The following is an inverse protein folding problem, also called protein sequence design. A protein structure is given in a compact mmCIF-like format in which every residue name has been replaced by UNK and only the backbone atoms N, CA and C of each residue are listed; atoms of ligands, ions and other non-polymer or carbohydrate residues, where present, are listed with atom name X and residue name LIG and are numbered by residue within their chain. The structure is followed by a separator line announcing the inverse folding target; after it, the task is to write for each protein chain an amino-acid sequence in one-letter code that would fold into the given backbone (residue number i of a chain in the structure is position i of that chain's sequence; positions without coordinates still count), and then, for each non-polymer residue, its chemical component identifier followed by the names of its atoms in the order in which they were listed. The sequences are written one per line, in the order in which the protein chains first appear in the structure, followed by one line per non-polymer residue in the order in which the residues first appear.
data_IF_449239471229
#
_entry.id   IF_449239471229
#
_cell.length_a   1.000
_cell.length_b   1.000
_cell.length_c   1.000
_cell.angle_alpha   90.00
_cell.angle_beta   90.00
_cell.angle_gamma   90.00
#
_symmetry.space_group_name_H-M   'P 1'
#
loop_
_entity.id
_entity.type
_entity.pdbx_description
1 polymer ?
#
# COMPACT_ATOMS: atom_id res chain seq x y z
N UNK A 1 3.99 -19.07 1.98
CA UNK A 1 3.40 -18.10 0.94
C UNK A 1 3.57 -17.09 1.74
N UNK A 2 3.76 -15.55 1.47
CA UNK A 2 3.59 -14.85 2.55
C UNK A 2 1.91 -14.47 2.62
N UNK A 3 1.77 -13.81 4.13
CA UNK A 3 0.27 -13.64 3.95
C UNK A 3 0.34 -11.44 3.53
N UNK A 4 -0.66 -11.42 2.82
CA UNK A 4 -0.70 -9.97 2.45
C UNK A 4 -2.07 -9.59 2.42
N UNK A 5 -2.06 -8.11 2.67
CA UNK A 5 -3.21 -7.12 2.31
C UNK A 5 -2.94 -6.39 1.07
N UNK A 6 -3.93 -5.92 0.62
CA UNK A 6 -4.03 -5.42 -0.83
C UNK A 6 -5.32 -4.30 -0.31
N UNK A 7 -5.05 -3.17 -0.41
CA UNK A 7 -5.24 -1.91 -0.88
C UNK A 7 -5.52 -1.09 -2.13
N UNK A 8 -6.77 -1.32 -3.09
CA UNK A 8 -6.50 -0.56 -4.06
C UNK A 8 -7.75 0.73 -3.80
N UNK A 9 -7.05 1.47 -4.77
CA UNK A 9 -7.62 3.10 -4.40
C UNK A 9 -7.62 3.45 -5.66
N UNK A 10 -8.86 4.13 -5.85
CA UNK A 10 -8.90 5.38 -6.65
C UNK A 10 -8.29 6.85 -6.46
N UNK A 11 -7.37 7.48 -7.89
CA UNK A 11 -6.75 8.49 -7.38
C UNK A 11 -6.61 9.15 -8.45
N UNK A 12 -6.35 10.24 -8.09
CA UNK A 12 -6.48 11.00 -9.66
C UNK A 12 -5.49 11.30 -10.64
N UNK A 13 -4.82 9.72 -10.39
CA UNK A 13 -3.77 9.16 -11.28
C UNK A 13 -4.14 8.01 -12.11
N UNK A 14 -5.68 7.33 -11.85
CA UNK A 14 -6.13 6.44 -11.99
C UNK A 14 -5.93 5.20 -10.55
N UNK A 15 -6.46 3.83 -11.18
CA UNK A 15 -6.13 2.71 -9.55
C UNK A 15 -4.72 2.68 -9.50
N UNK A 16 -4.53 3.00 -8.00
CA UNK A 16 -3.35 2.35 -7.45
C UNK A 16 -3.75 1.23 -6.36
N UNK A 17 -2.87 0.42 -6.19
CA UNK A 17 -2.58 -0.54 -5.71
C UNK A 17 -1.38 -0.57 -4.34
N UNK A 18 -1.90 -0.55 -3.15
CA UNK A 18 -0.95 -0.54 -2.14
C UNK A 18 -1.01 -2.01 -1.29
N UNK A 19 0.19 -2.92 -1.61
CA UNK A 19 0.27 -3.91 -0.97
C UNK A 19 1.18 -3.97 0.04
N UNK A 20 0.23 -4.79 1.25
CA UNK A 20 0.82 -5.43 2.54
C UNK A 20 1.31 -6.84 2.58
N UNK A 21 2.72 -7.28 2.59
CA UNK A 21 3.51 -8.31 2.39
C UNK A 21 4.04 -8.94 3.67
N UNK A 22 3.73 -9.54 4.64
CA UNK A 22 4.07 -9.77 5.62
C UNK A 22 5.55 -10.72 5.65
N UNK A 23 5.86 -10.95 6.66
CA UNK A 23 7.38 -11.84 6.99
C UNK A 23 7.39 -13.11 7.69
N UNK A 24 8.13 -14.03 7.96
CA UNK A 24 8.33 -15.04 8.60
C UNK A 24 8.32 -13.82 10.52
N UNK A 25 7.19 -14.58 11.28
CA UNK A 25 7.52 -14.32 12.45
C UNK A 25 6.55 -12.62 12.59
N UNK A 26 6.14 -12.60 11.32
CA UNK A 26 5.81 -10.72 11.18
C UNK A 26 4.37 -10.85 10.25
N UNK A 27 3.32 -11.02 11.03
CA UNK A 27 2.31 -11.73 10.26
C UNK A 27 1.49 -10.14 10.47
N UNK A 28 1.66 -9.20 11.56
CA UNK A 28 0.33 -8.52 12.17
C UNK A 28 0.37 -6.81 11.10
N UNK A 29 -0.40 -6.99 10.63
CA UNK A 29 -1.15 -6.06 9.52
C UNK A 29 -2.39 -5.37 10.01
N UNK A 30 -2.50 -4.43 10.16
CA UNK A 30 -3.45 -3.17 10.40
C UNK A 30 -4.04 -1.92 9.66
N UNK A 31 -4.77 -1.11 9.50
CA UNK A 31 -5.23 -0.80 8.28
C UNK A 31 -5.98 0.55 9.08
N UNK A 32 -5.82 1.74 8.96
CA UNK A 32 -6.92 2.69 10.03
C UNK A 32 -7.68 2.89 10.28
N UNK A 33 -8.96 1.99 8.58
CA UNK A 33 -10.26 1.92 8.70
C UNK A 33 -10.98 0.34 9.31
N UNK A 34 -10.02 -0.90 8.79
CA UNK A 34 -10.72 -1.44 9.39
C UNK A 34 -9.85 -2.55 10.58
N UNK A 35 -8.86 -1.65 11.15
CA UNK A 35 -8.41 -1.88 12.29
C UNK A 35 -7.30 -3.14 12.20
N UNK A 36 -7.11 -3.92 12.97
CA UNK A 36 -6.36 -5.49 12.78
C UNK A 36 -6.79 -6.23 12.05
N UNK A 37 -6.12 -6.62 10.45
CA UNK A 37 -6.61 -7.94 10.26
C UNK A 37 -5.75 -8.81 10.09
N UNK A 38 -4.60 -8.80 10.29
CA UNK A 38 -4.34 -10.08 10.90
C UNK A 38 -3.43 -10.12 12.46
N UNK A 39 -3.20 -10.81 13.21
CA UNK A 39 -3.98 -11.96 13.25
C UNK A 39 -5.42 -11.55 13.44
N UNK A 40 -6.67 -12.61 13.68
CA UNK A 40 -6.55 -13.75 13.04
C UNK A 40 -6.26 -14.06 11.52
N UNK A 41 -5.29 -15.38 11.14
CA UNK A 41 -5.07 -15.76 10.10
C UNK A 41 -6.16 -16.29 9.19
N UNK A 42 -6.38 -16.40 8.19
CA UNK A 42 -7.77 -16.89 7.14
C UNK A 42 -7.15 -17.60 6.12
N UNK A 43 -7.95 -19.15 6.35
CA UNK A 43 -7.72 -20.05 5.18
C UNK A 43 -7.88 -19.72 3.66
N UNK A 44 -8.98 -18.23 3.53
CA UNK A 44 -9.67 -17.87 1.90
C UNK A 44 -9.49 -16.49 2.28
N UNK A 45 -8.94 -15.94 0.81
CA UNK A 45 -9.49 -14.54 1.02
C UNK A 45 -10.73 -14.33 1.44
N UNK A 46 -10.74 -12.53 1.92
CA UNK A 46 -11.79 -12.34 2.19
C UNK A 46 -11.53 -10.45 1.26
N UNK A 47 -12.05 -9.85 1.09
CA UNK A 47 -12.61 -8.73 0.47
C UNK A 47 -13.92 -7.95 0.85
N UNK A 48 -13.83 -6.54 1.23
CA UNK A 48 -14.61 -5.64 1.48
C UNK A 48 -14.61 -4.41 0.41
N UNK A 49 -15.73 -3.76 -0.41
CA UNK A 49 -15.69 -2.74 -0.82
C UNK A 49 -16.53 -1.85 -0.37
N UNK A 50 -15.61 -0.73 -0.09
CA UNK A 50 -15.93 0.59 0.60
C UNK A 50 -16.31 1.77 -0.33
N UNK A 51 -17.94 1.87 -0.11
CA UNK A 51 -18.58 3.13 -1.11
C UNK A 51 -17.39 4.78 -1.16
N UNK A 52 -17.49 5.46 -1.68
CA UNK A 52 -16.87 6.39 -2.46
C UNK A 52 -16.52 7.27 -0.74
N UNK A 53 -17.50 7.41 0.15
CA UNK A 53 -17.27 8.39 1.39
C UNK A 53 -16.48 7.56 2.35
N UNK A 54 -16.63 6.47 2.46
CA UNK A 54 -16.20 5.44 3.78
C UNK A 54 -14.78 5.31 4.17
N UNK A 55 -13.64 5.47 3.08
CA UNK A 55 -12.33 5.38 2.81
C UNK A 55 -11.65 6.63 2.31
N UNK A 56 -11.10 7.86 2.77
CA UNK A 56 -10.30 8.74 2.17
C UNK A 56 -9.35 9.27 2.44
N UNK A 57 -7.82 8.80 1.81
CA UNK A 57 -6.94 9.38 2.52
C UNK A 57 -6.02 10.21 1.69
N UNK A 58 -6.55 11.59 2.48
CA UNK A 58 -5.09 12.56 1.92
C UNK A 58 -3.85 11.88 1.68
N UNK A 59 -2.78 12.44 0.83
CA UNK A 59 -2.05 12.49 0.37
C UNK A 59 -0.82 12.61 1.87
N UNK A 60 -0.19 11.50 2.13
CA UNK A 60 0.76 11.86 3.26
C UNK A 60 -0.12 11.11 5.12
N UNK A 61 -1.14 10.98 4.41
CA UNK A 61 -2.29 10.34 5.53
C UNK A 61 -1.47 8.86 5.96
N UNK A 62 -1.98 8.58 7.20
CA UNK A 62 -1.16 7.04 7.43
C UNK A 62 -2.13 5.94 6.80
N UNK A 63 -1.86 5.18 6.29
CA UNK A 63 -2.88 4.06 5.30
C UNK A 63 -2.87 2.81 6.77
N UNK A 64 -1.76 2.53 7.34
CA UNK A 64 -1.36 1.55 7.98
C UNK A 64 -0.31 1.04 8.75
N UNK A 65 -0.22 0.09 9.08
CA UNK A 65 1.52 0.08 9.82
C UNK A 65 1.14 -2.00 9.65
N UNK A 66 2.69 -1.86 9.49
CA UNK A 66 3.08 -3.22 10.04
C UNK A 66 3.95 -3.18 11.41
N UNK A 67 2.88 -4.08 12.53
CA UNK A 67 3.74 -3.93 13.95
C UNK A 67 4.91 -4.23 14.19
N UNK A 68 5.61 -5.27 13.15
CA UNK A 68 7.33 -5.38 13.11
C UNK A 68 7.37 -5.63 11.28
N UNK A 69 8.41 -4.87 11.53
CA UNK A 69 9.09 -4.71 9.90
C UNK A 69 8.93 -5.88 8.75
N UNK A 70 8.73 -4.94 7.38
CA UNK A 70 8.11 -5.79 6.04
C UNK A 70 8.15 -5.25 4.84
N UNK A 71 7.27 -6.00 3.89
CA UNK A 71 7.57 -5.19 2.57
C UNK A 71 6.12 -4.62 2.10
N UNK A 72 6.53 -3.14 1.64
CA UNK A 72 5.21 -2.88 0.35
C UNK A 72 5.57 -2.86 -0.62
N UNK A 73 4.59 -3.59 -1.91
CA UNK A 73 4.33 -3.48 -3.13
C UNK A 73 3.37 -2.30 -3.44
N UNK A 74 4.25 -1.34 -4.26
CA UNK A 74 3.11 -0.32 -5.07
C UNK A 74 2.62 -0.40 -6.42
N UNK A 75 2.07 -0.70 -6.87
CA UNK A 75 1.17 -1.08 -7.99
C UNK A 75 0.57 0.89 -8.36
N UNK A 76 1.33 0.82 -9.94
CA UNK A 76 0.86 2.50 -10.13
C UNK A 76 0.45 2.20 -11.71
N UNK A 77 -0.72 3.21 -11.96
CA UNK A 77 -1.31 2.51 -13.75
C UNK A 77 0.18 2.72 -14.60
N UNK A 78 -0.12 2.04 -15.87
CA UNK A 78 0.78 2.17 -16.25
C UNK A 78 1.04 3.51 -17.38
N UNK A 79 2.58 4.11 -17.58
CA UNK A 79 2.63 5.63 -18.39
C UNK A 79 2.27 6.27 -17.44
N UNK A 80 1.75 6.07 -15.98
CA UNK A 80 1.66 7.35 -15.54
C UNK A 80 2.46 8.37 -14.13
N UNK A 81 3.60 7.25 -14.02
CA UNK A 81 4.53 7.35 -13.32
C UNK A 81 6.09 7.32 -14.19
N UNK A 82 6.64 8.69 -13.44
CA UNK A 82 8.43 8.77 -13.91
C UNK A 82 8.75 8.79 -12.89
N UNK A 83 9.88 7.37 -12.54
CA UNK A 83 10.69 7.16 -11.22
C UNK A 83 12.23 8.16 -11.10
N UNK A 84 12.53 8.39 -9.98
CA UNK A 84 14.00 8.94 -10.34
C UNK A 84 14.59 8.20 -10.37
N UNK A 85 15.73 8.13 -11.39
CA UNK A 85 16.95 7.75 -12.18
C UNK A 85 17.56 7.06 -10.64
N UNK A 86 17.70 7.32 -9.63
CA UNK A 86 18.71 7.29 -8.49
C UNK A 86 18.27 5.83 -7.52
N UNK A 87 16.71 5.78 -8.45
CA UNK A 87 15.85 4.56 -7.31
C UNK A 87 15.90 3.58 -8.47
N UNK A 88 17.18 2.46 -8.05
CA UNK A 88 17.59 1.22 -8.43
C UNK A 88 17.67 0.14 -7.47
N UNK A 89 17.53 -1.19 -7.12
CA UNK A 89 17.28 -2.15 -6.64
C UNK A 89 18.56 -2.10 -5.38
N UNK A 90 17.98 -2.08 -3.70
CA UNK A 90 18.72 -1.84 -3.14
C UNK A 90 18.51 -0.44 -2.43
N UNK A 91 18.32 0.68 -3.28
CA UNK A 91 18.50 2.08 -2.41
C UNK A 91 17.51 2.23 -1.73
N UNK A 92 18.17 2.30 -0.21
CA UNK A 92 17.56 2.60 0.88
C UNK A 92 16.21 4.00 0.70
N UNK A 93 15.41 3.93 1.37
CA UNK A 93 14.71 5.20 1.40
C UNK A 93 14.00 5.91 2.71
N UNK A 94 13.78 6.84 2.53
CA UNK A 94 13.62 8.12 3.60
C UNK A 94 12.26 8.45 4.07
N UNK A 95 11.32 8.32 4.95
CA UNK A 95 9.85 8.64 5.03
C UNK A 95 10.30 10.17 4.78
N UNK A 96 8.93 10.40 3.59
CA UNK A 96 8.99 11.59 2.96
C UNK A 96 9.90 12.00 2.08
N UNK A 97 10.79 11.20 1.64
CA UNK A 97 11.43 10.84 0.05
C UNK A 97 10.83 10.89 -0.97
N UNK A 98 10.77 11.69 -1.80
CA UNK A 98 10.23 11.45 -3.10
C UNK A 98 10.98 10.68 -4.32
N UNK A 99 10.23 9.08 -4.45
CA UNK A 99 10.07 8.32 -5.25
C UNK A 99 10.72 8.47 -7.09
N UNK A 100 9.34 9.43 -6.96
CA UNK A 100 9.56 9.75 -8.20
C UNK A 100 8.01 10.63 -8.42
N UNK A 101 7.44 11.08 -10.05
CA UNK A 101 6.27 11.99 -10.08
C UNK A 101 5.37 11.19 -10.56
N UNK A 102 4.03 11.23 -10.00
CA UNK A 102 3.36 10.95 -10.89
C UNK A 102 2.19 11.63 -11.38
N UNK A 103 1.45 11.39 -12.66
CA UNK A 103 0.98 12.16 -13.65
C UNK A 103 -0.63 12.22 -13.27
N UNK A 104 -1.27 13.42 -13.10
CA UNK A 104 -2.72 12.93 -12.65
C UNK A 104 -3.36 12.76 -13.87
N UNK A 105 -4.98 12.26 -13.81
CA UNK A 105 -5.95 12.25 -15.16
C UNK A 105 -6.97 13.46 -14.84
N UNK A 106 -6.43 13.95 -16.56
CA UNK A 106 -7.63 15.23 -16.45
C UNK A 106 -8.95 15.14 -16.17
#
# INVERSE_FOLDING_TARGET
RNERVIALFDTGAGPMAVILVGAIFVGSMETVWAGQITPPYRKSPSWSVFADESVRLSRGAELGRFNMGSTVVLLLPPGRTSWKPDRVAGTPVKMGEALGNVTRIE
#
